data_IF_235728384110
#
_entry.id   IF_235728384110
#
_cell.length_a   1.000
_cell.length_b   1.000
_cell.length_c   1.000
_cell.angle_alpha   90.00
_cell.angle_beta   90.00
_cell.angle_gamma   90.00
#
_symmetry.space_group_name_H-M   'P 1'
#
loop_
_entity.id
_entity.type
_entity.pdbx_description
1 polymer ?
#
# COMPACT_ATOMS: atom_id res chain seq x y z
N UNK A 1 -1.48 -29.81 -4.39
CA UNK A 1 -0.73 -28.85 -4.29
C UNK A 1 -0.45 -28.68 -2.69
N UNK A 2 0.55 -28.06 -2.45
CA UNK A 2 0.99 -28.02 -0.57
C UNK A 2 1.15 -26.40 -0.51
N UNK A 3 0.53 -25.92 -1.12
CA UNK A 3 0.90 -24.18 -0.57
C UNK A 3 -0.42 -23.48 -0.43
N UNK A 4 -0.69 -23.32 0.85
CA UNK A 4 -1.87 -23.04 0.98
C UNK A 4 -1.08 -21.45 2.35
N UNK A 5 -0.39 -20.57 1.57
CA UNK A 5 0.01 -19.21 2.02
C UNK A 5 -0.18 -17.81 0.46
N UNK A 6 -0.23 -17.09 1.26
CA UNK A 6 -1.00 -15.62 0.43
C UNK A 6 0.31 -15.34 -0.42
N UNK A 7 1.64 -15.62 -0.39
CA UNK A 7 2.88 -15.20 -1.67
C UNK A 7 2.11 -15.31 -3.01
N UNK A 8 2.34 -13.93 -3.47
CA UNK A 8 1.58 -14.05 -4.75
C UNK A 8 0.01 -13.60 -5.42
N UNK A 9 -0.60 -14.03 -4.21
CA UNK A 9 -2.09 -13.36 -4.27
C UNK A 9 -2.49 -12.05 -4.29
N UNK A 10 -1.51 -11.32 -3.38
CA UNK A 10 -1.67 -10.04 -3.46
C UNK A 10 -1.22 -9.15 -4.36
N UNK A 11 -0.60 -9.62 -5.84
CA UNK A 11 -0.20 -8.57 -6.49
C UNK A 11 -0.84 -9.21 -7.88
N UNK A 12 -1.73 -10.35 -7.70
CA UNK A 12 -1.89 -11.08 -8.79
C UNK A 12 -3.59 -11.03 -8.93
N UNK A 13 -4.45 -10.52 -7.77
CA UNK A 13 -5.71 -10.32 -7.60
C UNK A 13 -6.18 -9.01 -6.69
N UNK A 14 -6.74 -8.22 -7.01
CA UNK A 14 -7.20 -7.12 -6.73
C UNK A 14 -7.74 -7.80 -5.25
N UNK A 15 -7.75 -6.47 -4.31
CA UNK A 15 -7.60 -7.01 -3.14
C UNK A 15 -9.11 -6.86 -2.48
N UNK A 16 -9.25 -8.08 -2.12
CA UNK A 16 -10.74 -8.68 -1.34
C UNK A 16 -10.58 -9.27 -0.26
N UNK A 17 -11.10 -8.63 0.69
CA UNK A 17 -10.93 -9.33 1.86
C UNK A 17 -11.88 -9.93 2.67
N UNK A 18 -12.62 -10.96 1.57
CA UNK A 18 -13.89 -11.33 2.09
C UNK A 18 -12.90 -13.30 1.91
N UNK A 19 -12.24 -13.24 1.09
CA UNK A 19 -11.44 -14.76 0.77
C UNK A 19 -10.64 -14.87 2.03
N UNK A 20 -9.89 -16.39 1.74
CA UNK A 20 -9.69 -17.06 3.02
C UNK A 20 -8.31 -18.21 2.24
N UNK A 21 -8.43 -18.95 2.98
CA UNK A 21 -7.51 -19.87 2.37
C UNK A 21 -8.43 -21.69 2.37
N UNK A 22 -9.27 -21.68 2.86
CA UNK A 22 -10.59 -22.70 2.87
C UNK A 22 -10.40 -23.70 1.53
N UNK A 23 -10.35 -23.21 0.12
CA UNK A 23 -10.78 -23.48 -0.77
C UNK A 23 -9.58 -23.96 -0.61
N UNK A 24 -7.97 -23.94 -0.27
CA UNK A 24 -6.92 -25.14 -0.77
C UNK A 24 -7.07 -25.91 0.81
N UNK A 25 -7.41 -25.87 1.26
CA UNK A 25 -7.05 -26.28 2.90
C UNK A 25 -8.68 -27.48 2.97
N UNK A 26 -9.69 -27.40 2.21
CA UNK A 26 -11.18 -28.34 2.61
C UNK A 26 -10.90 -29.86 2.64
N UNK A 27 -9.76 -30.21 1.67
CA UNK A 27 -10.01 -31.03 1.95
C UNK A 27 -8.63 -32.07 2.98
N UNK A 28 -8.02 -31.44 3.80
CA UNK A 28 -7.08 -31.42 5.00
C UNK A 28 -7.88 -31.41 6.22
N UNK A 29 -7.91 -33.16 6.52
CA UNK A 29 -8.58 -33.69 8.00
C UNK A 29 -7.68 -33.53 9.32
N UNK A 30 -6.43 -33.20 8.89
CA UNK A 30 -5.38 -33.20 10.03
C UNK A 30 -5.09 -31.94 10.51
N UNK A 31 -4.48 -31.67 11.58
CA UNK A 31 -4.31 -29.76 12.29
C UNK A 31 -3.66 -29.67 10.65
N UNK A 32 -3.73 -28.35 10.99
CA UNK A 32 -3.24 -27.64 9.41
C UNK A 32 -2.60 -26.37 10.18
N UNK A 33 -0.91 -26.07 9.91
CA UNK A 33 -0.38 -25.00 10.22
C UNK A 33 0.57 -24.71 8.99
N UNK A 34 0.29 -23.46 8.67
CA UNK A 34 0.78 -23.06 7.62
C UNK A 34 2.34 -22.24 7.89
N UNK A 35 3.45 -22.94 7.63
CA UNK A 35 4.93 -22.68 7.21
C UNK A 35 4.93 -21.44 6.68
N UNK A 36 6.58 -20.36 7.30
CA UNK A 36 6.94 -19.48 6.32
C UNK A 36 5.42 -18.41 5.47
N UNK A 37 4.84 -18.06 6.37
CA UNK A 37 3.87 -17.26 6.15
C UNK A 37 4.44 -15.64 5.83
N UNK A 38 4.16 -14.93 5.01
CA UNK A 38 5.01 -13.50 4.45
C UNK A 38 6.73 -13.47 3.84
N UNK A 39 7.25 -12.93 4.39
CA UNK A 39 8.89 -12.40 3.61
C UNK A 39 8.31 -11.64 2.71
N UNK A 40 7.55 -10.39 3.27
CA UNK A 40 7.89 -9.20 2.11
C UNK A 40 8.89 -8.63 2.97
N UNK A 41 9.59 -8.06 2.10
CA UNK A 41 11.00 -7.49 2.51
C UNK A 41 11.02 -6.01 2.56
N UNK A 42 11.43 -5.63 3.63
CA UNK A 42 11.72 -4.50 4.25
C UNK A 42 12.74 -3.43 4.15
N UNK A 43 12.77 -2.37 3.43
CA UNK A 43 14.28 -1.52 3.15
C UNK A 43 15.32 -1.46 4.47
N UNK A 44 16.28 -1.78 4.76
CA UNK A 44 17.25 -1.56 5.73
C UNK A 44 17.29 -0.32 6.74
N UNK A 45 17.25 -1.30 7.99
CA UNK A 45 17.85 0.15 8.71
C UNK A 45 18.96 0.04 8.93
N UNK A 46 19.41 1.09 8.02
CA UNK A 46 20.87 1.83 8.19
C UNK A 46 21.31 2.01 9.50
N UNK A 47 20.42 2.92 10.58
CA UNK A 47 20.87 3.10 11.95
C UNK A 47 21.61 2.06 12.55
N UNK A 48 21.05 0.53 12.44
CA UNK A 48 21.57 -0.51 13.17
C UNK A 48 23.32 -0.90 12.33
N UNK A 49 23.78 -0.17 11.84
CA UNK A 49 25.35 -0.29 11.88
C UNK A 49 26.09 -0.27 13.15
N UNK A 50 25.71 0.87 13.62
CA UNK A 50 26.34 1.57 14.61
C UNK A 50 26.20 0.27 16.06
N UNK A 51 25.48 -0.42 16.23
CA UNK A 51 25.07 -1.70 16.90
C UNK A 51 25.81 -2.86 16.96
N UNK A 52 26.51 -3.27 15.54
CA UNK A 52 27.93 -4.19 15.53
C UNK A 52 28.85 -3.74 16.31
N UNK A 53 28.56 -4.06 17.50
CA UNK A 53 30.47 -3.55 18.25
C UNK A 53 31.11 -4.83 18.28
N UNK A 54 30.66 -5.96 18.56
CA UNK A 54 30.83 -7.40 18.27
C UNK A 54 31.99 -7.68 17.80
N UNK A 55 31.97 -9.15 17.56
CA UNK A 55 32.67 -9.99 16.66
C UNK A 55 32.03 -9.81 15.08
N UNK A 56 30.92 -9.57 14.88
CA UNK A 56 30.57 -9.59 13.40
C UNK A 56 30.18 -8.15 13.06
N UNK A 57 30.88 -7.33 11.68
CA UNK A 57 30.17 -6.56 11.04
C UNK A 57 28.94 -6.53 9.87
N UNK A 58 28.05 -5.32 10.03
CA UNK A 58 27.46 -5.00 8.91
C UNK A 58 27.55 -4.93 7.78
N UNK A 59 28.52 -5.58 6.94
CA UNK A 59 29.00 -4.95 5.67
C UNK A 59 27.52 -5.10 4.38
N UNK A 60 26.93 -5.98 4.68
CA UNK A 60 25.77 -5.63 3.60
C UNK A 60 25.20 -3.98 3.65
N UNK A 61 24.86 -3.55 5.43
CA UNK A 61 23.68 -2.60 5.60
C UNK A 61 24.85 -1.78 5.51
N UNK A 62 26.34 -1.13 5.63
CA UNK A 62 27.30 -0.49 5.25
C UNK A 62 27.42 -0.43 3.37
N UNK A 63 27.19 -1.62 2.58
CA UNK A 63 27.19 -1.03 1.36
C UNK A 63 26.08 -0.82 0.73
N UNK A 64 25.16 -0.84 1.44
CA UNK A 64 23.69 -0.07 1.23
C UNK A 64 23.81 1.60 1.57
N UNK A 65 24.21 1.87 2.59
CA UNK A 65 24.55 2.81 2.84
C UNK A 65 25.59 3.91 1.72
N UNK A 66 26.37 2.98 1.60
CA UNK A 66 27.53 3.78 1.43
C UNK A 66 27.13 3.94 -0.61
N UNK A 67 26.60 2.82 -1.08
CA UNK A 67 25.79 3.09 -2.77
C UNK A 67 24.70 4.60 -2.25
N UNK A 68 24.00 4.77 -1.52
CA UNK A 68 22.47 5.26 -1.27
C UNK A 68 23.32 6.85 -0.93
N UNK A 69 24.17 6.87 -0.61
CA UNK A 69 25.24 8.34 -0.46
C UNK A 69 25.88 8.47 -1.54
N UNK A 70 26.42 7.27 -2.37
CA UNK A 70 26.70 8.23 -3.63
C UNK A 70 26.15 8.98 -4.61
N UNK A 71 25.03 7.80 -4.18
CA UNK A 71 23.65 8.64 -5.07
C UNK A 71 22.86 9.58 -4.52
N UNK A 72 23.32 10.51 -3.68
CA UNK A 72 22.75 11.15 -3.17
C UNK A 72 21.45 11.20 -2.53
N UNK A 73 21.01 10.12 -1.95
CA UNK A 73 19.69 9.54 -1.57
C UNK A 73 19.77 9.06 -0.17
N UNK A 74 21.21 8.69 1.10
CA UNK A 74 21.50 8.58 1.77
C UNK A 74 20.43 9.16 2.79
N UNK A 75 19.85 10.25 2.81
CA UNK A 75 18.51 11.07 3.71
C UNK A 75 17.49 10.28 3.84
N UNK A 76 17.07 9.94 2.56
CA UNK A 76 15.49 9.14 2.77
C UNK A 76 15.59 7.70 2.85
N UNK A 77 16.39 6.90 3.53
CA UNK A 77 16.77 5.61 4.29
C UNK A 77 16.10 5.71 5.54
N UNK A 78 15.61 6.46 6.07
CA UNK A 78 15.00 6.59 7.31
C UNK A 78 13.52 6.48 6.62
N UNK A 79 12.76 7.28 5.41
CA UNK A 79 11.62 7.52 4.72
C UNK A 79 11.58 5.84 3.86
N UNK A 80 12.52 5.54 3.43
CA UNK A 80 12.44 4.02 2.95
C UNK A 80 12.03 2.97 4.06
N UNK A 81 12.76 3.10 5.22
CA UNK A 81 12.35 2.11 6.13
C UNK A 81 10.85 2.14 6.39
N UNK A 82 10.50 3.33 6.60
CA UNK A 82 9.22 3.35 7.27
C UNK A 82 8.04 3.41 6.17
N UNK A 83 7.93 3.25 5.18
CA UNK A 83 7.47 3.41 4.09
C UNK A 83 6.81 1.69 3.51
N UNK A 84 8.34 1.20 2.96
CA UNK A 84 8.48 -0.52 2.71
C UNK A 84 7.72 -1.45 4.02
N UNK A 85 7.95 -0.71 5.21
CA UNK A 85 7.53 -1.53 6.30
C UNK A 85 6.65 -1.21 6.83
N UNK A 86 5.49 -0.13 6.45
CA UNK A 86 3.99 0.01 6.17
C UNK A 86 3.60 -0.92 5.34
N UNK A 87 4.16 -1.06 4.45
CA UNK A 87 3.45 -1.95 3.42
C UNK A 87 3.59 -2.90 3.62
N UNK A 88 4.69 -3.71 4.18
CA UNK A 88 5.30 -5.13 4.43
C UNK A 88 4.18 -5.34 5.65
N UNK A 89 3.66 -4.41 6.88
CA UNK A 89 2.73 -4.67 7.80
C UNK A 89 1.10 -5.03 7.25
N UNK A 90 0.90 -4.37 6.09
CA UNK A 90 -0.25 -4.54 5.26
C UNK A 90 -0.54 -5.59 5.30
N UNK A 91 0.56 -6.20 4.52
CA UNK A 91 0.55 -7.75 3.80
C UNK A 91 0.48 -8.87 4.50
N UNK A 92 1.04 -8.52 5.80
CA UNK A 92 1.35 -9.23 7.11
C UNK A 92 -0.11 -9.48 7.91
N UNK A 93 -1.13 -8.52 7.93
CA UNK A 93 -1.54 -8.03 8.62
C UNK A 93 -3.21 -8.84 8.15
N UNK A 94 -3.45 -8.64 6.76
CA UNK A 94 -3.90 -9.87 5.53
C UNK A 94 -3.66 -10.89 5.17
N UNK A 95 -2.36 -11.64 5.63
CA UNK A 95 -2.21 -12.72 5.52
C UNK A 95 -2.81 -13.47 6.70
N UNK A 96 -1.79 -12.60 7.56
CA UNK A 96 -2.58 -13.28 9.17
C UNK A 96 -3.86 -13.27 9.17
N UNK A 97 -5.08 -12.79 8.97
CA UNK A 97 -6.14 -12.54 8.92
C UNK A 97 -6.83 -13.66 8.23
N UNK A 98 -6.09 -13.70 7.29
CA UNK A 98 -6.77 -14.52 6.12
C UNK A 98 -6.51 -16.62 6.65
N UNK A 99 -5.37 -16.67 7.62
CA UNK A 99 -5.28 -17.46 8.45
C UNK A 99 -6.64 -17.34 9.26
N UNK A 100 -6.51 -16.71 10.14
CA UNK A 100 -7.50 -16.71 11.08
C UNK A 100 -9.04 -16.80 11.06
N UNK A 101 -9.44 -16.75 9.61
CA UNK A 101 -10.29 -16.71 8.96
C UNK A 101 -10.84 -18.03 8.40
N UNK A 102 -9.75 -18.80 8.27
CA UNK A 102 -10.09 -20.21 7.35
C UNK A 102 -10.09 -20.99 8.54
N UNK A 103 -11.23 -21.88 8.92
CA UNK A 103 -12.00 -22.99 9.75
C UNK A 103 -11.15 -23.58 9.79
N UNK A 104 -10.45 -24.15 8.69
CA UNK A 104 -9.30 -25.53 8.42
C UNK A 104 -7.91 -25.48 9.46
N UNK A 105 -7.60 -23.40 9.77
CA UNK A 105 -6.22 -23.65 9.95
C UNK A 105 -6.40 -23.28 11.25
N UNK A 106 -5.41 -24.60 12.04
CA UNK A 106 -4.63 -24.53 13.60
C UNK A 106 -3.60 -24.09 13.68
N UNK A 107 -2.82 -22.97 12.97
CA UNK A 107 -2.07 -21.87 13.34
C UNK A 107 -1.10 -21.63 12.08
N UNK A 108 -0.41 -20.96 12.45
CA UNK A 108 0.39 -20.29 11.04
C UNK A 108 2.06 -19.62 12.02
N UNK A 109 2.86 -19.91 11.23
CA UNK A 109 4.51 -19.23 11.51
C UNK A 109 5.07 -18.24 10.90
N UNK A 110 5.35 -17.28 10.95
CA UNK A 110 5.87 -16.08 10.25
C UNK A 110 7.45 -16.28 9.68
N UNK A 111 7.71 -15.79 9.14
CA UNK A 111 9.19 -16.17 8.49
C UNK A 111 9.57 -14.86 8.08
N UNK A 112 10.28 -13.92 9.46
CA UNK A 112 10.30 -14.03 10.51
C UNK A 112 9.83 -12.86 11.29
N UNK A 113 9.83 -12.89 12.32
CA UNK A 113 9.49 -12.03 13.39
C UNK A 113 10.89 -10.73 13.29
N UNK A 114 12.01 -11.19 13.30
CA UNK A 114 13.25 -10.30 13.23
C UNK A 114 13.70 -10.82 12.11
N UNK A 115 14.90 -9.62 11.90
CA UNK A 115 15.71 -9.89 10.25
C UNK A 115 16.58 -10.78 10.95
N UNK A 116 16.88 -11.87 9.72
CA UNK A 116 18.03 -12.69 9.61
C UNK A 116 19.35 -12.13 8.80
N UNK A 117 20.57 -11.89 9.30
CA UNK A 117 21.73 -11.40 9.55
C UNK A 117 22.16 -12.16 8.49
N UNK A 118 21.85 -13.57 8.33
CA UNK A 118 22.35 -15.30 7.73
C UNK A 118 22.32 -14.89 6.18
N UNK A 119 22.76 -15.43 5.04
CA UNK A 119 22.10 -16.47 3.96
C UNK A 119 21.55 -15.19 3.41
N UNK A 120 22.42 -13.98 2.58
CA UNK A 120 22.08 -13.45 1.70
C UNK A 120 21.02 -12.14 2.22
N UNK A 121 20.57 -11.90 3.49
CA UNK A 121 20.23 -10.70 4.37
C UNK A 121 19.19 -10.75 4.05
N UNK A 122 18.20 -11.17 5.11
CA UNK A 122 16.72 -11.62 4.76
C UNK A 122 16.25 -10.46 5.77
N UNK A 123 15.23 -9.27 5.10
CA UNK A 123 15.23 -8.25 5.92
C UNK A 123 13.69 -8.06 6.17
N UNK A 124 12.90 -9.19 6.26
CA UNK A 124 11.45 -9.47 6.69
C UNK A 124 10.86 -8.87 7.49
N UNK A 125 11.41 -8.91 8.70
CA UNK A 125 10.78 -8.39 10.50
C UNK A 125 10.37 -7.33 10.60
N UNK A 126 9.96 -7.55 11.50
CA UNK A 126 9.19 -6.14 12.43
C UNK A 126 10.16 -5.81 13.04
N UNK A 127 10.93 -6.43 13.92
CA UNK A 127 12.08 -6.55 14.50
C UNK A 127 13.13 -6.30 13.45
N UNK A 128 14.77 -5.85 14.36
CA UNK A 128 15.55 -6.04 13.72
C UNK A 128 16.59 -7.30 14.30
N UNK A 129 17.47 -7.24 13.97
CA UNK A 129 18.32 -8.41 14.42
C UNK A 129 18.75 -8.69 16.16
N UNK A 130 18.62 -7.53 16.18
CA UNK A 130 18.74 -7.51 17.64
C UNK A 130 17.73 -7.45 18.95
N UNK A 131 16.30 -7.87 18.03
CA UNK A 131 15.00 -7.64 18.67
C UNK A 131 14.38 -6.56 18.99
N UNK A 132 14.99 -5.40 18.31
CA UNK A 132 14.61 -3.87 18.39
C UNK A 132 13.23 -3.66 17.53
N UNK A 133 12.31 -2.31 17.98
CA UNK A 133 11.67 -2.34 17.31
C UNK A 133 11.73 -0.95 15.59
N UNK A 134 11.52 -1.85 14.25
CA UNK A 134 12.21 -0.94 13.74
C UNK A 134 11.61 0.52 13.00
N UNK A 135 10.34 0.71 13.64
CA UNK A 135 9.54 2.02 13.84
C UNK A 135 8.93 2.36 13.18
N UNK A 136 8.28 1.46 12.26
CA UNK A 136 7.31 1.46 11.59
C UNK A 136 5.87 0.73 12.21
N UNK A 137 5.82 -0.19 13.04
CA UNK A 137 4.38 -0.47 13.66
C UNK A 137 5.16 -1.02 15.15
N UNK A 138 4.65 -0.78 16.26
CA UNK A 138 3.73 -0.81 17.40
C UNK A 138 3.41 -2.02 18.06
N UNK A 139 4.20 -2.81 18.69
CA UNK A 139 3.92 -3.94 19.32
C UNK A 139 1.67 -4.00 19.86
N UNK A 140 1.38 -2.94 20.12
CA UNK A 140 -0.38 -2.61 19.61
C UNK A 140 -1.03 -2.81 18.63
N UNK A 141 -0.25 -1.94 17.78
CA UNK A 141 -0.97 -2.17 16.64
C UNK A 141 -0.94 -3.95 15.97
N UNK A 142 0.26 -4.40 15.67
CA UNK A 142 0.67 -5.56 15.78
C UNK A 142 -0.38 -6.77 16.63
N UNK A 143 -0.30 -6.60 17.82
CA UNK A 143 -1.92 -7.36 18.59
C UNK A 143 -3.45 -7.11 18.00
N UNK A 144 -3.49 -6.25 17.10
CA UNK A 144 -4.44 -6.03 17.13
C UNK A 144 -5.32 -7.19 15.82
N UNK A 145 -3.92 -7.53 14.81
CA UNK A 145 -5.03 -8.47 14.35
C UNK A 145 -4.16 -9.95 14.22
N UNK A 146 -3.37 -9.92 15.61
CA UNK A 146 -2.60 -11.24 15.79
C UNK A 146 -2.80 -11.08 17.58
N UNK A 147 -3.58 -11.68 18.34
CA UNK A 147 -4.04 -12.04 19.62
C UNK A 147 -4.61 -13.35 19.89
N UNK A 148 -4.43 -13.34 20.73
CA UNK A 148 -5.59 -14.65 21.45
C UNK A 148 -7.06 -14.61 21.39
N UNK A 149 -7.58 -13.25 21.11
CA UNK A 149 -9.00 -12.67 20.32
C UNK A 149 -8.39 -11.97 19.84
N UNK A 150 -9.38 -12.11 17.98
CA UNK A 150 -8.96 -11.15 17.20
C UNK A 150 -10.10 -11.17 16.67
N UNK A 151 -10.80 -9.68 16.63
CA UNK A 151 -12.27 -9.27 15.99
C UNK A 151 -11.63 -9.26 14.21
N UNK A 152 -12.55 -9.82 13.46
CA UNK A 152 -12.36 -9.78 11.94
C UNK A 152 -13.35 -9.39 11.33
N UNK A 153 -13.37 -8.81 9.53
CA UNK A 153 -14.26 -8.77 8.79
C UNK A 153 -13.90 -9.00 7.73
N UNK A 154 -15.37 -9.66 7.06
CA UNK A 154 -15.49 -10.04 5.73
C UNK A 154 -16.18 -9.29 4.53
N UNK A 155 -15.05 -8.04 3.48
CA UNK A 155 -15.90 -7.29 2.64
C UNK A 155 -14.99 -7.22 1.51
N UNK A 156 -15.02 -7.33 0.65
CA UNK A 156 -14.97 -7.45 -0.82
C UNK A 156 -14.49 -6.50 -1.87
N UNK A 157 -13.90 -5.36 -1.25
CA UNK A 157 -12.77 -4.38 -1.51
C UNK A 157 -12.25 -3.31 -0.49
N UNK A 158 -11.55 -2.61 -1.31
CA UNK A 158 -10.92 -1.59 0.00
C UNK A 158 -11.24 -0.12 -0.56
N UNK A 159 -11.60 0.07 -2.29
CA UNK A 159 -12.05 1.29 -2.47
C UNK A 159 -13.99 1.39 -2.98
N UNK A 160 -14.72 1.97 -2.96
CA UNK A 160 -16.08 2.64 -2.64
C UNK A 160 -16.45 4.01 -3.37
N UNK A 161 -17.88 3.31 -4.42
CA UNK A 161 -18.08 5.16 -4.17
C UNK A 161 -19.29 5.95 -3.37
N UNK A 162 -19.84 6.64 -3.19
CA UNK A 162 -20.51 7.77 -1.99
C UNK A 162 -21.70 7.28 -2.07
N UNK A 163 -22.11 6.51 -3.28
CA UNK A 163 -23.63 5.72 -3.43
C UNK A 163 -23.95 4.01 -3.40
N UNK A 164 -22.21 4.01 -2.86
CA UNK A 164 -22.61 2.47 -2.25
C UNK A 164 -23.07 2.05 -0.75
N UNK A 165 -22.80 0.92 -0.40
CA UNK A 165 -23.37 0.53 0.93
C UNK A 165 -22.09 -0.22 1.39
N UNK A 166 -20.78 0.01 2.51
CA UNK A 166 -20.17 -0.85 3.59
C UNK A 166 -21.21 -1.96 3.91
N UNK A 167 -20.83 -2.63 3.27
CA UNK A 167 -21.07 -4.30 3.88
C UNK A 167 -20.45 -5.85 3.98
N UNK A 168 -20.13 -5.87 5.42
CA UNK A 168 -19.05 -6.78 6.12
C UNK A 168 -19.72 -7.70 7.16
N UNK A 169 -19.63 -8.83 6.66
CA UNK A 169 -19.88 -9.75 7.81
C UNK A 169 -18.74 -10.29 9.11
N UNK A 170 -18.74 -9.76 10.08
CA UNK A 170 -18.67 -9.69 11.51
C UNK A 170 -17.94 -11.33 12.38
N UNK A 171 -16.85 -11.80 12.38
CA UNK A 171 -16.34 -12.77 12.74
C UNK A 171 -15.19 -12.10 14.09
N UNK A 172 -15.31 -13.69 14.94
CA UNK A 172 -14.18 -13.67 15.83
C UNK A 172 -13.30 -14.72 15.87
N UNK A 173 -11.80 -14.37 15.72
CA UNK A 173 -11.01 -15.82 16.28
C UNK A 173 -11.02 -15.89 17.84
N UNK A 174 -11.06 -16.52 18.36
CA UNK A 174 -11.15 -16.52 19.73
C UNK A 174 -10.57 -18.18 20.36
N UNK A 175 -9.13 -17.81 20.65
CA UNK A 175 -8.12 -18.76 20.68
C UNK A 175 -7.82 -18.93 22.40
N UNK A 176 -8.57 -17.60 23.50
CA UNK A 176 -8.21 -17.07 24.68
C UNK A 176 -9.39 -18.19 25.61
N UNK A 177 -10.38 -18.40 25.81
CA UNK A 177 -11.60 -19.14 26.26
C UNK A 177 -13.17 -18.28 25.79
N UNK A 178 -13.60 -19.34 25.91
CA UNK A 178 -15.07 -19.52 26.12
C UNK A 178 -15.69 -18.05 26.35
N UNK A 179 -16.70 -17.22 26.27
CA UNK A 179 -17.29 -15.61 26.03
C UNK A 179 -18.40 -15.93 26.24
N UNK A 180 -19.36 -15.39 27.29
CA UNK A 180 -20.35 -15.23 27.34
C UNK A 180 -21.57 -14.15 27.89
N UNK A 181 -22.16 -14.05 26.88
CA UNK A 181 -23.11 -12.67 26.47
C UNK A 181 -22.42 -11.51 26.62
N UNK A 182 -21.58 -11.59 25.66
CA UNK A 182 -20.57 -10.78 24.76
C UNK A 182 -21.42 -9.84 24.08
N UNK A 183 -20.77 -8.56 24.14
CA UNK A 183 -20.82 -7.41 22.78
C UNK A 183 -20.31 -6.89 22.21
N UNK A 184 -19.92 -7.24 20.80
CA UNK A 184 -19.13 -6.79 19.77
C UNK A 184 -19.75 -5.36 19.24
N UNK A 185 -19.14 -4.52 19.15
CA UNK A 185 -19.31 -3.36 18.74
C UNK A 185 -18.30 -2.82 17.47
N UNK A 186 -19.08 -2.26 16.64
CA UNK A 186 -18.52 -1.49 15.24
C UNK A 186 -18.73 -0.05 15.11
N UNK A 187 -17.93 0.32 14.49
CA UNK A 187 -17.79 2.17 14.09
C UNK A 187 -17.03 1.95 12.33
N UNK A 188 -17.90 2.96 12.26
CA UNK A 188 -16.93 3.90 10.50
C UNK A 188 -16.39 5.09 10.42
N UNK A 189 -15.61 5.46 10.75
CA UNK A 189 -15.18 7.32 11.44
C UNK A 189 -14.37 7.51 10.40
N UNK A 190 -14.38 8.73 9.64
CA UNK A 190 -13.22 9.67 8.83
C UNK A 190 -12.24 9.85 9.43
N UNK A 191 -11.31 10.25 8.62
CA UNK A 191 -9.62 10.57 9.62
C UNK A 191 -9.84 11.68 9.87
N UNK A 192 -10.53 12.74 10.67
CA UNK A 192 -11.12 13.45 11.66
C UNK A 192 -11.86 12.93 12.88
N UNK A 193 -12.06 11.62 12.68
CA UNK A 193 -12.90 10.95 14.04
C UNK A 193 -14.00 10.98 14.05
N UNK A 194 -14.80 11.96 12.93
CA UNK A 194 -16.63 11.63 12.74
C UNK A 194 -17.11 10.61 12.53
N UNK A 195 -17.78 10.45 13.07
CA UNK A 195 -18.62 8.70 12.56
C UNK A 195 -19.65 9.20 11.76
N UNK A 196 -19.49 8.19 10.45
CA UNK A 196 -20.32 7.57 9.50
C UNK A 196 -21.36 6.71 10.03
N UNK A 197 -21.29 5.84 10.37
CA UNK A 197 -22.04 4.94 10.89
C UNK A 197 -21.37 3.99 12.24
N UNK A 198 -22.32 3.34 12.68
CA UNK A 198 -21.88 2.45 14.31
C UNK A 198 -22.96 1.88 14.84
N UNK A 199 -22.66 0.82 15.27
CA UNK A 199 -23.60 0.45 16.31
C UNK A 199 -22.72 -0.90 16.85
N UNK A 200 -23.88 -1.34 17.95
CA UNK A 200 -23.32 -3.05 18.42
C UNK A 200 -24.83 -4.17 18.09
N UNK A 201 -23.91 -5.35 18.43
CA UNK A 201 -24.30 -6.55 17.96
C UNK A 201 -24.98 -7.36 18.90
N UNK A 202 -26.23 -7.77 19.16
CA UNK A 202 -26.94 -8.46 20.27
C UNK A 202 -26.16 -9.42 20.99
N UNK A 203 -26.33 -9.57 22.77
CA UNK A 203 -25.74 -10.35 22.97
C UNK A 203 -25.11 -11.93 22.35
N UNK A 204 -24.27 -12.36 22.69
CA UNK A 204 -23.62 -13.25 22.41
C UNK A 204 -22.62 -14.59 22.99
N UNK A 205 -23.02 -15.69 22.87
CA UNK A 205 -21.84 -16.73 23.32
C UNK A 205 -20.97 -17.15 22.04
N UNK A 206 -19.80 -17.00 22.58
CA UNK A 206 -18.28 -16.98 21.63
C UNK A 206 -17.61 -18.63 22.23
N UNK A 207 -17.64 -19.41 21.48
CA UNK A 207 -16.54 -20.33 22.03
C UNK A 207 -15.34 -20.35 21.69
N UNK A 208 -14.39 -21.38 21.69
CA UNK A 208 -13.03 -21.34 21.25
C UNK A 208 -13.05 -22.01 19.82
N UNK A 209 -12.29 -21.11 19.25
CA UNK A 209 -11.97 -21.45 17.20
C UNK A 209 -12.09 -20.02 16.74
N UNK A 210 -12.24 -20.29 15.66
CA UNK A 210 -11.88 -19.50 14.28
C UNK A 210 -13.66 -19.17 13.70
N UNK A 211 -13.78 -18.35 12.79
CA UNK A 211 -15.04 -18.08 11.65
C UNK A 211 -15.98 -18.09 12.79
N UNK A 212 -15.91 -17.42 14.06
CA UNK A 212 -17.50 -17.34 15.06
C UNK A 212 -18.08 -15.70 14.73
N UNK A 213 -19.19 -16.04 13.82
CA UNK A 213 -20.06 -15.25 13.14
C UNK A 213 -20.91 -14.46 14.70
N UNK A 214 -20.49 -13.21 14.23
CA UNK A 214 -20.91 -12.15 15.47
C UNK A 214 -22.04 -11.39 14.80
N UNK A 215 -22.14 -10.92 13.64
CA UNK A 215 -22.96 -10.02 13.11
C UNK A 215 -22.90 -9.48 11.41
N UNK A 216 -23.65 -8.62 11.10
CA UNK A 216 -23.05 -7.94 9.33
C UNK A 216 -23.49 -6.90 10.17
N UNK A 217 -22.71 -5.98 9.53
CA UNK A 217 -22.30 -4.27 9.02
C UNK A 217 -22.67 -4.18 8.08
N UNK A 218 -23.42 -3.10 7.91
CA UNK A 218 -24.42 -2.67 6.55
C UNK A 218 -24.51 -0.91 6.62
N UNK A 219 -23.67 -0.46 5.87
CA UNK A 219 -23.53 0.93 6.37
C UNK A 219 -23.34 1.91 4.98
N UNK A 220 -24.48 3.22 5.20
CA UNK A 220 -24.60 3.94 4.19
C UNK A 220 -23.13 4.82 3.35
N UNK A 221 -22.85 5.01 2.97
CA UNK A 221 -21.51 6.14 2.74
C UNK A 221 -22.12 7.49 1.84
N UNK A 222 -23.16 7.83 1.53
CA UNK A 222 -24.31 8.94 1.09
C UNK A 222 -23.36 10.02 1.88
N UNK A 223 -23.47 10.01 3.48
CA UNK A 223 -23.06 11.15 4.02
C UNK A 223 -21.28 12.02 3.44
N UNK A 224 -20.41 10.67 2.84
CA UNK A 224 -18.97 11.35 2.54
C UNK A 224 -19.12 12.14 0.87
N UNK A 225 -19.28 12.81 1.20
CA UNK A 225 -19.05 13.76 0.12
C UNK A 225 -17.85 14.30 -0.55
N UNK A 226 -16.89 14.38 -0.37
CA UNK A 226 -15.30 14.46 -0.73
C UNK A 226 -14.44 13.40 -0.56
N UNK A 227 -13.70 13.07 -0.93
CA UNK A 227 -13.07 11.69 -1.15
C UNK A 227 -12.35 11.46 0.00
N UNK A 228 -12.66 10.51 0.72
CA UNK A 228 -12.16 10.50 2.55
C UNK A 228 -11.57 9.14 2.45
N UNK A 229 -10.63 8.93 3.20
CA UNK A 229 -10.54 7.60 3.74
C UNK A 229 -11.27 7.34 4.79
N UNK A 230 -11.92 6.46 5.44
CA UNK A 230 -12.26 5.97 6.59
C UNK A 230 -12.07 4.75 7.38
N UNK A 231 -11.78 4.74 7.96
CA UNK A 231 -11.25 3.78 9.55
C UNK A 231 -12.54 2.84 10.00
N UNK A 232 -12.80 1.34 9.75
CA UNK A 232 -13.79 0.68 9.90
C UNK A 232 -13.12 -0.16 11.12
N UNK A 233 -13.80 0.01 12.53
CA UNK A 233 -13.13 -0.18 13.88
C UNK A 233 -14.52 -1.63 14.80
N UNK A 234 -14.19 -2.47 14.54
CA UNK A 234 -14.58 -3.37 15.61
C UNK A 234 -13.73 -3.81 16.72
N UNK A 235 -14.57 -3.98 17.70
CA UNK A 235 -14.52 -4.07 19.25
C UNK A 235 -15.18 -5.14 19.73
N UNK A 236 -14.49 -5.88 20.79
CA UNK A 236 -15.02 -6.83 21.52
C UNK A 236 -15.20 -5.89 23.14
N UNK A 237 -16.60 -5.49 23.21
CA UNK A 237 -17.13 -4.39 24.05
C UNK A 237 -16.71 -5.05 25.74
N UNK A 238 -15.93 -4.08 26.70
CA UNK A 238 -15.16 -4.28 27.93
C UNK A 238 -13.97 -5.50 28.10
N UNK A 239 -13.22 -5.58 26.57
CA UNK A 239 -11.73 -5.42 26.60
C UNK A 239 -11.26 -4.58 25.91
N UNK A 240 -9.91 -5.06 25.95
CA UNK A 240 -8.78 -4.51 25.13
C UNK A 240 -9.08 -4.86 23.56
N UNK A 241 -9.60 -5.88 23.08
CA UNK A 241 -9.53 -6.80 21.37
C UNK A 241 -10.19 -5.97 20.99
N UNK A 242 -9.17 -5.44 19.85
CA UNK A 242 -10.22 -4.66 18.84
C UNK A 242 -9.43 -4.69 17.68
N UNK A 243 -9.63 -4.70 16.35
CA UNK A 243 -8.99 -4.67 15.09
C UNK A 243 -9.78 -3.56 14.47
N UNK A 244 -9.06 -2.91 13.13
CA UNK A 244 -9.01 -1.72 12.39
C UNK A 244 -8.94 -2.00 10.84
N UNK A 245 -9.44 -1.81 10.01
CA UNK A 245 -9.27 -2.02 8.67
C UNK A 245 -9.47 -0.41 7.63
N UNK A 246 -8.87 0.01 6.62
CA UNK A 246 -8.91 1.48 5.88
C UNK A 246 -9.94 0.98 5.04
N UNK A 247 -10.66 2.03 4.52
CA UNK A 247 -11.96 2.09 3.40
C UNK A 247 -11.73 3.46 2.82
N UNK A 248 -11.47 2.84 1.29
CA UNK A 248 -11.37 4.89 0.59
C UNK A 248 -12.16 4.93 -0.42
N UNK A 249 -13.39 6.16 0.41
CA UNK A 249 -15.03 6.40 -0.39
C UNK A 249 -14.93 7.60 -1.00
N UNK A 250 -15.20 7.23 -2.70
CA UNK A 250 -14.89 8.38 -2.90
C UNK A 250 -16.17 9.05 -3.98
N UNK A 251 -16.37 10.55 -4.34
CA UNK A 251 -17.77 10.88 -4.41
C UNK A 251 -18.19 9.76 -6.27
N UNK A 252 -18.96 9.80 -6.05
CA UNK A 252 -19.24 9.28 -7.89
C UNK A 252 -19.78 10.00 -8.50
N UNK A 253 -20.01 11.03 -8.15
CA UNK A 253 -19.70 12.47 -9.11
C UNK A 253 -19.24 13.19 -8.96
N UNK A 254 -18.36 13.43 -9.98
CA UNK A 254 -17.37 14.64 -9.80
C UNK A 254 -17.36 15.58 -10.59
N UNK A 255 -16.78 17.28 -10.34
CA UNK A 255 -16.67 17.87 -10.51
C UNK A 255 -16.52 18.18 -12.22
N UNK A 256 -17.03 18.90 -13.37
CA UNK A 256 -16.18 18.14 -14.81
C UNK A 256 -14.87 19.17 -14.75
N UNK A 257 -13.73 18.47 -15.63
CA UNK A 257 -12.34 18.35 -15.23
C UNK A 257 -12.10 20.07 -16.18
N UNK A 258 -11.26 20.93 -15.86
CA UNK A 258 -10.86 22.20 -16.36
C UNK A 258 -10.84 22.04 -17.80
N UNK A 259 -11.17 23.03 -18.71
CA UNK A 259 -11.20 22.55 -19.57
C UNK A 259 -9.76 23.83 -20.40
N UNK A 260 -8.49 23.93 -19.54
CA UNK A 260 -7.59 24.85 -20.06
C UNK A 260 -6.35 23.83 -20.09
N UNK A 261 -6.85 22.83 -19.19
CA UNK A 261 -5.36 21.59 -19.43
C UNK A 261 -5.49 20.50 -20.24
N UNK A 262 -4.74 20.41 -21.13
CA UNK A 262 -4.75 19.30 -22.07
C UNK A 262 -4.39 18.15 -21.57
N UNK A 263 -5.23 16.62 -21.40
CA UNK A 263 -4.72 15.68 -20.99
C UNK A 263 -4.59 14.14 -21.99
N UNK A 264 -3.79 13.65 -22.33
CA UNK A 264 -3.44 13.34 -23.72
C UNK A 264 -2.48 11.69 -23.19
N UNK A 265 -2.49 10.74 -24.04
CA UNK A 265 -1.34 9.18 -24.09
C UNK A 265 -0.39 9.94 -24.78
N UNK A 266 -0.93 10.57 -25.95
CA UNK A 266 -0.46 10.69 -26.67
C UNK A 266 0.88 11.94 -27.18
N UNK A 267 2.67 11.34 -27.05
CA UNK A 267 3.58 11.76 -26.62
C UNK A 267 3.52 13.24 -27.85
N UNK A 268 3.24 13.03 -28.87
CA UNK A 268 3.93 14.32 -30.25
C UNK A 268 2.02 15.74 -29.35
N UNK A 269 1.08 15.26 -29.07
CA UNK A 269 -0.17 15.79 -28.27
C UNK A 269 0.54 16.66 -27.40
N UNK A 270 1.14 15.58 -26.63
CA UNK A 270 1.73 16.69 -25.26
C UNK A 270 2.54 17.60 -25.80
N UNK A 271 3.63 17.43 -26.47
CA UNK A 271 5.04 18.27 -27.09
C UNK A 271 4.22 19.74 -27.70
N UNK A 272 3.58 19.42 -28.89
CA UNK A 272 2.36 20.41 -29.12
C UNK A 272 2.17 21.18 -28.36
N UNK A 273 1.30 20.97 -27.53
CA UNK A 273 0.49 21.84 -26.22
C UNK A 273 1.62 22.33 -25.34
N UNK A 274 2.65 21.74 -24.74
CA UNK A 274 3.68 22.17 -24.33
C UNK A 274 4.77 22.91 -25.06
N UNK A 275 4.74 23.17 -26.00
CA UNK A 275 5.34 24.50 -26.71
C UNK A 275 4.88 25.26 -27.03
N UNK A 276 3.45 25.68 -26.75
CA UNK A 276 2.24 26.36 -26.69
C UNK A 276 1.86 26.98 -25.56
N UNK A 277 2.71 26.80 -24.49
CA UNK A 277 2.36 27.07 -23.38
C UNK A 277 1.50 26.78 -22.41
N UNK A 278 1.01 25.41 -22.45
CA UNK A 278 0.08 25.04 -21.41
C UNK A 278 0.06 23.99 -21.01
N UNK A 279 -0.91 24.22 -19.76
CA UNK A 279 -0.49 22.73 -18.78
C UNK A 279 -1.12 21.61 -19.26
N UNK A 280 0.11 20.56 -19.39
CA UNK A 280 -0.53 19.52 -20.21
C UNK A 280 -0.26 17.93 -18.96
N UNK A 281 -1.42 17.13 -18.91
CA UNK A 281 -1.12 15.58 -17.99
C UNK A 281 -1.56 14.55 -18.89
N UNK A 282 0.32 14.22 -19.12
CA UNK A 282 0.81 13.50 -19.74
C UNK A 282 0.65 11.75 -19.55
N UNK A 283 -0.09 10.93 -19.81
CA UNK A 283 -0.34 9.73 -18.74
C UNK A 283 -0.42 8.32 -20.23
N UNK A 284 1.12 7.89 -20.60
CA UNK A 284 1.20 7.06 -21.31
C UNK A 284 0.35 5.94 -21.61
N UNK A 285 0.18 5.25 -22.53
CA UNK A 285 -0.26 3.99 -22.45
C UNK A 285 1.24 3.47 -21.76
N UNK A 286 0.91 2.34 -20.78
CA UNK A 286 2.12 1.58 -20.20
C UNK A 286 3.08 0.65 -21.08
N UNK A 287 2.51 0.13 -22.12
CA UNK A 287 3.06 -0.84 -22.96
C UNK A 287 3.94 0.03 -23.61
N UNK A 288 4.07 1.34 -23.74
CA UNK A 288 4.63 2.35 -24.36
C UNK A 288 5.90 2.63 -23.75
N UNK A 289 6.08 2.87 -22.21
CA UNK A 289 6.70 3.08 -21.45
C UNK A 289 8.32 2.29 -21.19
N UNK A 290 9.58 2.91 -21.18
CA UNK A 290 10.84 2.06 -21.09
C UNK A 290 10.64 1.97 -19.22
N UNK A 291 10.47 0.94 -18.64
CA UNK A 291 10.29 0.78 -17.49
C UNK A 291 9.89 -0.54 -16.64
N UNK A 292 10.11 -0.50 -15.54
CA UNK A 292 9.57 -1.94 -15.00
C UNK A 292 8.14 -2.25 -14.84
N UNK A 293 7.67 -3.14 -14.71
CA UNK A 293 6.09 -3.32 -14.41
C UNK A 293 5.94 -2.48 -13.19
N UNK A 294 4.77 -2.29 -13.18
CA UNK A 294 4.14 -1.91 -11.45
C UNK A 294 4.09 -3.27 -11.04
N UNK A 295 4.70 -3.14 -9.68
CA UNK A 295 4.37 -4.15 -8.73
C UNK A 295 3.92 -4.04 -7.49
N UNK A 296 2.86 -4.75 -6.59
CA UNK A 296 2.28 -4.10 -5.54
C UNK A 296 2.81 -4.43 -4.19
N UNK A 297 3.30 -5.84 -3.94
CA UNK A 297 4.10 -5.96 -3.07
C UNK A 297 5.61 -5.79 -2.95
N UNK A 298 6.09 -5.83 -1.69
CA UNK A 298 7.58 -5.40 -2.05
C UNK A 298 8.59 -6.84 -2.65
N UNK A 299 9.89 -6.92 -2.80
CA UNK A 299 11.04 -7.65 -3.17
C UNK A 299 10.32 -9.31 -2.21
N UNK A 300 10.30 -10.43 -2.34
CA UNK A 300 10.74 -11.34 -1.91
C UNK A 300 11.67 -12.04 -1.15
N UNK A 301 11.66 -11.57 0.10
CA UNK A 301 12.64 -12.41 0.82
C UNK A 301 13.98 -11.65 0.98
N UNK A 302 14.61 -11.79 -0.08
CA UNK A 302 16.05 -11.54 -0.66
C UNK A 302 16.06 -10.83 -1.71
N UNK A 303 16.22 -9.77 -2.38
CA UNK A 303 17.20 -9.40 -3.31
C UNK A 303 18.48 -9.31 -3.95
N UNK A 304 19.02 -9.89 -2.50
CA UNK A 304 20.52 -10.58 -2.90
C UNK A 304 20.41 -12.19 -3.25
N UNK A 305 20.11 -12.83 -2.78
CA UNK A 305 19.87 -13.67 -2.83
C UNK A 305 18.72 -14.43 -4.23
N UNK A 306 17.70 -13.44 -4.70
CA UNK A 306 17.15 -13.85 -5.68
C UNK A 306 17.20 -12.93 -6.56
N UNK A 307 17.83 -12.55 -7.44
CA UNK A 307 18.28 -11.54 -8.30
C UNK A 307 17.44 -11.05 -9.32
N UNK A 308 16.84 -12.76 -9.52
CA UNK A 308 16.05 -11.98 -10.91
C UNK A 308 14.46 -11.65 -10.73
N UNK A 309 14.65 -11.06 -9.55
CA UNK A 309 13.12 -10.83 -9.18
C UNK A 309 13.02 -9.02 -9.60
N UNK A 310 12.33 -8.97 -10.46
CA UNK A 310 11.92 -7.18 -10.80
C UNK A 310 11.22 -6.60 -9.64
N UNK A 311 11.80 -6.04 -9.16
CA UNK A 311 12.04 -5.90 -7.38
C UNK A 311 11.63 -3.82 -7.04
N UNK A 312 10.32 -3.72 -6.72
CA UNK A 312 10.59 -2.48 -5.72
C UNK A 312 9.39 -2.71 -4.53
N UNK A 313 10.37 -2.06 -3.78
CA UNK A 313 9.74 -1.84 -1.98
C UNK A 313 8.73 -1.38 -1.75
N UNK A 314 7.66 -0.92 -2.65
CA UNK A 314 6.49 0.05 -2.03
C UNK A 314 6.67 1.76 -2.92
N UNK A 315 5.91 2.44 -2.03
CA UNK A 315 6.01 3.98 -2.81
C UNK A 315 6.09 4.74 -1.88
N UNK A 316 6.82 5.56 -1.18
CA UNK A 316 6.57 7.18 -1.19
C UNK A 316 6.39 7.98 -1.63
N UNK A 317 5.23 8.37 -1.04
CA UNK A 317 4.40 9.39 -1.84
C UNK A 317 4.75 10.93 -0.79
N UNK A 318 4.48 12.13 -1.85
CA UNK A 318 4.36 13.27 -1.09
C UNK A 318 3.29 13.81 -0.83
N UNK A 319 2.21 12.95 0.62
CA UNK A 319 0.97 13.39 0.84
C UNK A 319 0.46 14.55 1.06
N UNK A 320 1.36 15.31 1.44
CA UNK A 320 1.06 16.51 2.02
C UNK A 320 0.90 17.53 0.61
N UNK A 321 1.02 16.91 -0.38
CA UNK A 321 1.39 17.57 -1.62
C UNK A 321 -0.13 18.10 -2.33
N UNK A 322 -0.43 19.67 -2.57
CA UNK A 322 -1.22 19.77 -3.38
C UNK A 322 -2.13 18.63 -4.27
N UNK A 323 -1.19 18.26 -4.95
CA UNK A 323 -1.83 17.69 -6.24
C UNK A 323 -2.37 16.16 -5.33
N UNK A 324 -2.64 15.75 -4.63
CA UNK A 324 -2.98 14.85 -3.63
C UNK A 324 -4.67 15.25 -2.74
N UNK A 325 -4.54 16.36 -3.03
CA UNK A 325 -5.82 17.03 -2.10
C UNK A 325 -6.90 16.48 -2.10
N UNK A 326 -7.97 16.28 -3.13
CA UNK A 326 -8.68 15.29 -3.41
C UNK A 326 -8.60 13.27 -3.28
N UNK A 327 -7.18 13.25 -3.33
CA UNK A 327 -6.94 11.43 -2.97
C UNK A 327 -6.60 11.70 -1.65
N UNK A 328 -7.11 11.12 -1.00
CA UNK A 328 -6.90 10.81 0.24
C UNK A 328 -5.94 9.67 0.62
N UNK A 329 -4.56 10.28 0.81
CA UNK A 329 -3.42 8.99 0.80
C UNK A 329 -2.30 9.19 1.90
N UNK A 330 -1.67 8.53 2.61
CA UNK A 330 -0.61 8.55 3.14
C UNK A 330 0.99 8.91 2.58
N UNK A 331 1.97 8.47 3.19
CA UNK A 331 3.33 8.94 3.12
C UNK A 331 3.82 7.58 1.65
N UNK A 332 2.81 6.38 1.89
CA UNK A 332 3.97 4.98 1.60
C UNK A 332 1.99 4.62 1.01
N UNK A 333 2.44 3.18 0.25
CA UNK A 333 1.55 2.24 -0.65
C UNK A 333 0.25 1.87 0.72
N UNK A 334 -0.84 1.62 -0.03
CA UNK A 334 -1.88 1.53 1.09
C UNK A 334 -2.57 0.86 -0.13
N UNK A 335 -3.84 -0.07 0.21
CA UNK A 335 -4.82 -0.54 -0.52
C UNK A 335 -5.55 0.13 -1.91
N UNK A 336 -5.80 1.00 -1.91
CA UNK A 336 -6.17 2.43 -2.81
C UNK A 336 -4.99 2.26 -4.08
N UNK A 337 -3.56 2.14 -3.69
CA UNK A 337 -2.65 2.42 -5.13
C UNK A 337 -2.33 0.86 -5.43
N UNK A 338 -3.43 -0.18 -5.44
CA UNK A 338 -3.25 -1.35 -5.95
C UNK A 338 -3.51 -1.30 -7.90
N UNK A 339 -4.80 -0.65 -7.98
CA UNK A 339 -4.91 -0.45 -9.41
C UNK A 339 -4.26 0.38 -9.94
N UNK A 340 -3.74 1.08 -8.83
CA UNK A 340 -2.98 2.54 -9.86
C UNK A 340 -1.24 1.97 -10.26
N UNK A 341 -0.85 1.20 -9.40
CA UNK A 341 0.48 0.28 -9.58
C UNK A 341 0.52 -0.46 -10.17
N UNK A 342 -0.93 -1.62 -10.61
CA UNK A 342 -1.07 -2.30 -11.19
C UNK A 342 -0.95 -2.26 -12.68
N UNK A 343 -1.47 -1.03 -13.06
CA UNK A 343 -1.51 -0.74 -14.32
C UNK A 343 -0.85 0.71 -14.23
N UNK A 344 0.85 0.52 -14.04
CA UNK A 344 1.75 1.29 -13.70
C UNK A 344 3.06 0.89 -14.79
N UNK A 345 3.89 1.57 -15.13
CA UNK A 345 5.02 1.63 -15.35
C UNK A 345 6.35 2.52 -14.52
N UNK A 346 6.91 1.83 -13.83
CA UNK A 346 8.26 2.22 -12.95
C UNK A 346 9.31 2.86 -13.81
N UNK A 347 9.29 4.09 -13.59
CA UNK A 347 9.97 4.92 -14.77
C UNK A 347 12.18 5.49 -13.99
N UNK A 348 13.07 5.17 -14.38
CA UNK A 348 14.05 5.31 -13.94
C UNK A 348 14.72 6.59 -14.44
N UNK A 349 14.65 7.94 -13.12
CA UNK A 349 15.06 9.28 -13.50
C UNK A 349 16.55 9.79 -12.80
N UNK A 350 16.99 9.37 -12.87
CA UNK A 350 18.41 9.71 -12.43
C UNK A 350 18.70 10.92 -12.36
N UNK A 351 18.35 11.93 -13.42
CA UNK A 351 18.68 13.24 -13.26
C UNK A 351 18.05 13.82 -12.83
N UNK A 352 16.42 13.31 -12.29
CA UNK A 352 15.31 14.56 -11.65
C UNK A 352 15.60 14.99 -10.79
N UNK A 353 15.46 16.20 -10.20
CA UNK A 353 15.80 16.69 -8.79
C UNK A 353 14.31 15.84 -7.96
N UNK A 354 14.85 15.96 -6.28
CA UNK A 354 13.72 15.25 -5.61
C UNK A 354 12.49 16.27 -5.78
N UNK A 355 12.48 17.30 -5.89
CA UNK A 355 11.46 18.35 -5.40
C UNK A 355 10.25 17.94 -6.86
N UNK A 356 10.59 17.41 -8.01
CA UNK A 356 9.77 16.96 -9.00
C UNK A 356 8.88 15.82 -8.96
N UNK A 357 9.36 15.12 -7.65
CA UNK A 357 8.71 13.52 -7.69
C UNK A 357 8.01 13.80 -7.10
N UNK A 358 6.46 13.61 -6.93
CA UNK A 358 5.26 13.14 -6.68
C UNK A 358 5.03 12.06 -5.58
N UNK A 359 5.22 10.90 -6.23
CA UNK A 359 5.13 9.66 -6.18
C UNK A 359 6.67 9.20 -6.15
N UNK A 360 7.59 8.99 -5.46
CA UNK A 360 8.46 7.65 -5.35
C UNK A 360 8.49 6.40 -5.78
N UNK A 361 8.68 5.46 -6.49
CA UNK A 361 8.62 4.04 -6.09
C UNK A 361 10.04 3.82 -5.60
N UNK A 362 10.27 3.08 -4.53
CA UNK A 362 11.71 2.82 -3.25
C UNK A 362 11.96 1.55 -4.35
N UNK A 363 13.01 1.75 -4.86
CA UNK A 363 13.83 0.66 -5.55
C UNK A 363 14.02 -0.47 -4.66
N UNK A 364 14.59 -1.88 -5.15
CA UNK A 364 15.89 -2.83 -3.96
C UNK A 364 16.49 -2.24 -3.37
N UNK A 365 17.18 -2.66 -1.86
CA UNK A 365 18.10 -2.22 -1.92
C UNK A 365 19.83 -2.66 -2.50
N UNK A 366 19.31 -3.00 -3.40
CA UNK A 366 20.64 -4.29 -4.53
C UNK A 366 21.05 -2.12 -5.15
N UNK A 367 20.17 -2.01 -5.85
CA UNK A 367 20.51 -1.27 -6.65
C UNK A 367 20.09 0.46 -6.72
N UNK A 368 19.22 0.72 -5.71
CA UNK A 368 19.13 1.87 -5.06
C UNK A 368 19.10 2.93 -5.85
N UNK A 369 18.29 2.59 -7.50
CA UNK A 369 17.91 3.24 -8.46
C UNK A 369 16.81 4.29 -8.07
N UNK A 370 16.76 5.82 -8.98
CA UNK A 370 16.08 6.55 -8.44
C UNK A 370 14.29 6.39 -9.27
N UNK A 371 13.29 5.84 -8.90
CA UNK A 371 12.51 5.56 -9.70
C UNK A 371 11.20 6.18 -9.50
N UNK A 372 10.30 6.50 -10.02
CA UNK A 372 9.32 7.21 -9.97
C UNK A 372 7.74 6.80 -10.60
N UNK A 373 6.50 6.88 -10.34
CA UNK A 373 5.63 6.82 -11.12
C UNK A 373 4.46 8.10 -11.31
N UNK A 374 5.00 9.66 -10.90
CA UNK A 374 4.35 10.27 -11.12
C UNK A 374 5.61 11.66 -10.45
N UNK A 375 5.57 12.84 -11.92
CA UNK A 375 6.02 14.20 -11.36
C UNK A 375 5.61 15.03 -12.27
N UNK A 376 6.09 16.02 -11.97
CA UNK A 376 5.86 17.26 -12.03
C UNK A 376 7.22 17.98 -12.84
N UNK A 377 7.04 18.87 -14.17
CA UNK A 377 8.40 19.69 -15.07
C UNK A 377 8.06 20.56 -15.62
N UNK A 378 8.62 21.55 -16.05
CA UNK A 378 8.64 23.04 -16.94
C UNK A 378 9.10 21.98 -18.31
N UNK A 379 9.12 22.35 -19.48
CA UNK A 379 8.87 21.51 -20.69
C UNK A 379 8.94 22.77 -21.47
N UNK A 380 10.11 23.47 -22.50
CA UNK A 380 9.54 24.80 -23.00
C UNK A 380 9.14 25.76 -22.15
N UNK A 381 8.07 26.28 -22.77
CA UNK A 381 7.08 27.22 -22.36
C UNK A 381 5.92 26.51 -21.58
N UNK A 382 5.82 24.98 -21.95
CA UNK A 382 4.88 24.98 -20.83
C UNK A 382 5.09 24.31 -19.53
N UNK A 383 3.95 23.68 -18.72
CA UNK A 383 4.13 22.76 -17.74
C UNK A 383 3.37 21.48 -17.72
N UNK A 384 4.43 20.58 -16.96
CA UNK A 384 4.09 18.69 -17.44
C UNK A 384 3.81 17.89 -16.22
N UNK A 385 2.75 17.49 -15.97
CA UNK A 385 2.55 16.24 -14.53
C UNK A 385 2.54 15.00 -15.91
N UNK A 386 3.47 14.24 -15.27
CA UNK A 386 3.61 13.58 -16.35
C UNK A 386 3.50 12.05 -15.44
N UNK A 387 2.45 11.10 -15.61
CA UNK A 387 2.15 9.82 -14.98
C UNK A 387 2.62 8.47 -15.76
N UNK A 388 3.23 7.97 -15.16
CA UNK A 388 3.44 6.56 -15.74
C UNK A 388 2.36 5.89 -15.10
N UNK A 389 1.02 5.88 -14.64
CA UNK A 389 0.09 5.26 -13.76
C UNK A 389 -0.67 5.47 -15.52
N UNK A 390 -1.89 4.51 -15.64
CA UNK A 390 -2.69 4.40 -16.77
C UNK A 390 -3.66 5.28 -15.67
N UNK A 391 -4.02 6.60 -16.12
CA UNK A 391 -4.87 7.65 -15.68
C UNK A 391 -6.58 8.12 -17.23
N UNK A 392 -6.28 7.31 -17.67
CA UNK A 392 -6.96 7.59 -19.07
C UNK A 392 -8.09 6.30 -19.28
N UNK A 393 -7.56 5.24 -19.13
CA UNK A 393 -8.32 3.97 -19.62
C UNK A 393 -9.39 3.56 -19.02
N UNK A 394 -10.86 3.17 -19.19
CA UNK A 394 -11.54 2.40 -17.87
C UNK A 394 -12.38 2.81 -16.87
N UNK A 395 -11.97 4.48 -16.76
CA UNK A 395 -12.24 5.45 -15.56
C UNK A 395 -13.40 5.14 -14.60
N UNK A 396 -14.25 4.15 -15.40
CA UNK A 396 -15.89 4.27 -14.91
C UNK A 396 -15.78 2.87 -14.37
N UNK A 397 -15.08 1.81 -14.50
CA UNK A 397 -14.59 1.12 -13.66
C UNK A 397 -13.35 1.06 -12.47
N UNK A 398 -12.43 2.07 -12.46
CA UNK A 398 -11.26 2.47 -11.83
C UNK A 398 -11.65 3.82 -11.14
N UNK A 399 -12.40 3.39 -10.18
CA UNK A 399 -12.48 4.85 -9.06
C UNK A 399 -11.01 5.10 -8.71
N UNK A 400 -9.95 4.72 -8.39
CA UNK A 400 -8.81 5.36 -7.39
C UNK A 400 -8.03 5.74 -8.93
N UNK A 401 -8.21 5.62 -10.23
CA UNK A 401 -7.77 6.33 -11.59
C UNK A 401 -8.21 7.58 -11.38
N UNK A 402 -9.98 7.29 -11.73
CA UNK A 402 -10.97 8.41 -11.82
C UNK A 402 -10.55 9.48 -10.79
N UNK A 403 -10.14 9.36 -9.49
CA UNK A 403 -10.26 9.96 -8.17
C UNK A 403 -9.25 10.82 -8.21
N UNK A 404 -7.72 9.84 -8.86
CA UNK A 404 -6.61 10.52 -8.51
C UNK A 404 -5.98 11.18 -9.90
N UNK A 405 -6.61 11.09 -10.88
CA UNK A 405 -6.74 12.09 -12.16
C UNK A 405 -7.38 13.19 -11.75
N UNK A 406 -8.59 12.94 -11.24
CA UNK A 406 -9.26 14.34 -10.53
C UNK A 406 -8.65 15.22 -9.82
N UNK A 407 -8.07 14.88 -8.68
CA UNK A 407 -6.94 15.44 -7.43
C UNK A 407 -5.98 16.27 -8.82
N UNK A 408 -5.33 15.39 -9.28
CA UNK A 408 -3.69 15.86 -10.60
C UNK A 408 -4.71 17.34 -10.97
N UNK A 409 -5.87 17.19 -11.71
CA UNK A 409 -6.46 17.87 -12.55
C UNK A 409 -6.91 19.51 -11.73
N UNK A 410 -7.23 19.16 -10.27
CA UNK A 410 -7.58 20.44 -9.69
C UNK A 410 -6.30 21.40 -9.41
N UNK A 411 -5.27 20.36 -8.88
CA UNK A 411 -4.05 21.03 -8.56
C UNK A 411 -3.12 21.40 -9.90
N UNK A 412 -3.51 21.11 -11.06
CA UNK A 412 -2.87 21.80 -12.00
C UNK A 412 -3.73 23.27 -13.09
N UNK A 413 -4.74 23.09 -12.48
CA UNK A 413 -5.70 24.62 -12.91
C UNK A 413 -5.07 25.07 -11.69
N UNK A 414 -4.77 25.13 -10.40
CA UNK A 414 -4.74 26.17 -9.13
C UNK A 414 -3.16 26.53 -9.47
N UNK A 415 -3.14 28.07 -8.44
CA UNK A 415 -1.80 28.82 -9.14
C UNK A 415 -0.61 27.94 -7.79
N UNK A 416 -0.74 26.66 -7.30
CA UNK A 416 0.42 25.77 -6.78
C UNK A 416 0.62 25.10 -7.24
N UNK A 417 0.43 24.91 -9.26
CA UNK A 417 1.13 24.08 -9.78
C UNK A 417 2.37 25.19 -10.54
N UNK A 418 3.34 25.10 -10.25
CA UNK A 418 4.87 25.62 -10.22
C UNK A 418 5.96 24.58 -10.30
N UNK A 419 6.00 23.57 -11.47
CA UNK A 419 7.01 23.02 -11.29
C UNK A 419 8.21 23.67 -11.44
N UNK A 420 9.25 23.11 -10.51
CA UNK A 420 10.75 24.22 -10.62
C UNK A 420 11.75 23.51 -11.50
N UNK A 421 11.60 22.12 -11.81
CA UNK A 421 12.62 21.50 -12.60
C UNK A 421 12.45 21.44 -13.89
N UNK A 422 13.24 22.11 -14.68
CA UNK A 422 12.96 22.08 -16.59
C UNK A 422 14.51 21.35 -16.97
N UNK A 423 13.09 20.95 -17.81
CA UNK A 423 13.68 19.50 -18.67
C UNK A 423 13.00 19.39 -20.27
N UNK A 424 14.88 19.10 -21.30
CA UNK A 424 14.16 19.45 -22.66
C UNK A 424 13.02 18.45 -22.93
N UNK A 425 12.40 18.43 -24.22
CA UNK A 425 11.80 17.79 -24.70
C UNK A 425 11.95 16.41 -25.34
N UNK A 426 13.50 16.25 -25.23
CA UNK A 426 14.36 15.09 -25.51
C UNK A 426 14.03 14.07 -24.21
N UNK A 427 14.00 14.69 -23.28
CA UNK A 427 14.60 13.81 -21.73
C UNK A 427 13.11 13.26 -21.64
N UNK A 428 12.24 13.92 -22.00
CA UNK A 428 10.54 13.28 -21.84
C UNK A 428 10.83 12.17 -22.93
N UNK A 429 11.17 12.15 -23.84
CA UNK A 429 11.03 11.42 -24.97
C UNK A 429 12.00 9.84 -24.60
N UNK A 430 13.09 9.95 -23.96
CA UNK A 430 13.70 8.65 -23.11
C UNK A 430 12.80 8.03 -22.37
N UNK A 431 11.67 8.50 -21.99
CA UNK A 431 10.79 7.81 -20.94
C UNK A 431 9.78 6.43 -22.01
N UNK A 432 10.03 7.17 -23.28
CA UNK A 432 8.68 6.37 -24.24
C UNK A 432 9.51 5.53 -25.19
N UNK A 433 8.99 4.61 -25.65
CA UNK A 433 9.78 3.24 -26.16
C UNK A 433 10.22 3.84 -27.72
#
# INVERSE_FOLDING_TARGET
AGWVRGQGVFNDQSPDFSKDFSATSADIEVPLISHEIGQYSVYPDISEISKYTGNLVATNFMAVRDDLKKKGRLSYAPAFLRASGKLATLLYKEEIERALKTKEFDGFQLLQMQDFPGQGTALVGVLNAFWQPKGFVTAQEFKRFNSPLTPLIRYPKAVYLNDERFVADVELANFLKSLKGTVISWSVKNSKGRLIAGGEFAKQDFGIGNALHAGRINALLNSVTVASQLTVEVTVKGSVYTNSWKIWVYPANLPIAPADIVVTDVYQEAMTALSAGKNVLLSPRTDTLKGIEGRFVPVFWSPVHFPDQPGTMGQLIKSAHRAFQYFPTDEHTDWQWWDLVKNSRTLAIDDLQESAILVRVIDNFVTNGNLTNLFEVQVGKGKLLFSSIDLISNLDSRPQARQLRYSLLQYMQGNDFKPANNVPEEWVRKLIK
#
